data_IF_731955690771
#
_entry.id   IF_731955690771
#
_cell.length_a   1.000
_cell.length_b   1.000
_cell.length_c   1.000
_cell.angle_alpha   90.00
_cell.angle_beta   90.00
_cell.angle_gamma   90.00
#
_symmetry.space_group_name_H-M   'P 1'
#
loop_
_entity.id
_entity.type
_entity.pdbx_description
1 polymer ?
#
# COMPACT_ATOMS: atom_id res chain seq x y z
N UNK A 1 -4.27 16.42 18.63
CA UNK A 1 -3.68 15.34 19.59
C UNK A 1 -2.38 15.06 19.15
N UNK A 2 -1.13 15.00 19.26
CA UNK A 2 -0.03 14.51 18.77
C UNK A 2 0.12 13.18 19.31
N UNK A 3 0.83 12.15 18.24
CA UNK A 3 0.74 11.01 18.32
C UNK A 3 1.65 10.58 19.87
N UNK A 4 2.08 10.87 19.99
CA UNK A 4 2.70 11.12 21.69
C UNK A 4 1.46 10.64 22.27
N UNK A 5 0.62 11.93 22.55
CA UNK A 5 -0.47 12.19 23.51
C UNK A 5 -1.17 10.66 23.21
N UNK A 6 -1.82 9.86 22.01
CA UNK A 6 -2.04 8.82 21.66
C UNK A 6 -1.91 8.10 22.14
N UNK A 7 -0.74 7.70 21.84
CA UNK A 7 0.10 6.66 22.76
C UNK A 7 0.27 6.82 24.04
N UNK A 8 0.74 8.02 25.12
CA UNK A 8 0.64 8.28 26.51
C UNK A 8 -1.08 8.08 26.68
N UNK A 9 -2.28 8.06 25.96
CA UNK A 9 -3.20 7.81 26.36
C UNK A 9 -4.03 6.45 26.11
N UNK A 10 -3.15 5.63 25.49
CA UNK A 10 -2.96 4.62 25.32
C UNK A 10 -2.18 3.36 26.37
N UNK A 11 -1.57 4.30 27.31
CA UNK A 11 -0.47 3.33 28.43
C UNK A 11 0.51 2.48 27.77
N UNK A 12 1.31 3.59 27.05
CA UNK A 12 2.21 2.97 26.47
C UNK A 12 2.06 1.85 25.58
N UNK A 13 1.30 1.50 25.50
CA UNK A 13 1.08 0.18 24.31
C UNK A 13 0.63 0.58 22.68
N UNK A 14 1.85 0.70 21.91
CA UNK A 14 1.85 0.58 20.92
C UNK A 14 1.28 -0.42 20.55
N UNK A 15 0.96 -1.83 21.15
CA UNK A 15 -0.33 -3.12 20.64
C UNK A 15 -1.02 -2.13 20.40
N UNK A 16 -2.01 -1.05 20.80
CA UNK A 16 -3.09 -0.70 20.67
C UNK A 16 -3.47 -0.69 19.18
N UNK A 17 -2.60 0.33 18.12
CA UNK A 17 -2.84 0.04 17.04
C UNK A 17 -2.28 -1.12 15.89
N UNK A 18 -1.51 -1.94 16.94
CA UNK A 18 -1.24 -2.89 16.09
C UNK A 18 -2.47 -4.21 16.32
N UNK A 19 -3.10 -3.99 17.51
CA UNK A 19 -4.20 -4.34 17.68
C UNK A 19 -5.45 -4.29 17.13
N UNK A 20 -5.83 -3.10 17.10
CA UNK A 20 -6.60 -2.80 16.08
C UNK A 20 -6.34 -2.93 14.75
N UNK A 21 -5.31 -2.91 14.24
CA UNK A 21 -4.66 -2.98 12.56
C UNK A 21 -5.04 -4.62 12.78
N UNK A 22 -4.31 -5.72 13.53
CA UNK A 22 -4.59 -7.13 13.81
C UNK A 22 -6.01 -7.69 13.96
N UNK A 23 -6.99 -7.07 14.62
CA UNK A 23 -8.18 -7.64 14.92
C UNK A 23 -9.02 -7.38 14.24
N UNK A 24 -9.01 -5.96 13.37
CA UNK A 24 -9.79 -5.48 12.35
C UNK A 24 -9.29 -5.79 10.45
N UNK A 25 -8.17 -6.82 10.70
CA UNK A 25 -7.63 -7.27 9.28
C UNK A 25 -8.64 -8.41 8.67
N UNK A 26 -9.15 -9.08 9.36
CA UNK A 26 -10.13 -9.77 8.54
C UNK A 26 -10.95 -9.09 7.49
N UNK A 27 -11.45 -8.14 8.21
CA UNK A 27 -12.74 -7.15 7.98
C UNK A 27 -12.03 -6.01 6.28
N UNK A 28 -10.43 -5.64 6.82
CA UNK A 28 -9.63 -5.19 5.73
C UNK A 28 -9.22 -5.42 4.43
N UNK A 29 -8.70 -6.88 5.04
CA UNK A 29 -7.88 -7.33 3.84
C UNK A 29 -9.24 -8.03 2.73
N UNK A 30 -9.95 -7.36 2.40
CA UNK A 30 -11.34 -8.81 1.77
C UNK A 30 -10.54 -8.99 0.86
N UNK A 31 -8.69 -8.84 0.40
CA UNK A 31 -8.07 -9.53 -0.65
C UNK A 31 -7.94 -10.88 -0.36
N UNK A 32 -9.11 -11.67 -0.30
CA UNK A 32 -9.24 -13.34 -0.66
C UNK A 32 -8.93 -13.70 -2.04
N UNK A 33 -7.11 -14.02 -2.16
CA UNK A 33 -6.93 -14.49 -3.47
C UNK A 33 -7.14 -15.23 -4.28
N UNK A 34 -8.61 -15.86 -4.40
CA UNK A 34 -9.08 -16.91 -4.87
C UNK A 34 -9.14 -16.89 -6.00
N UNK A 35 -8.69 -17.58 -6.97
CA UNK A 35 -8.86 -18.28 -8.74
C UNK A 35 -8.08 -17.43 -9.18
N UNK A 36 -7.04 -17.19 -8.91
CA UNK A 36 -5.96 -15.96 -9.23
C UNK A 36 -5.56 -16.67 -11.07
N UNK A 37 -6.38 -15.57 -11.24
CA UNK A 37 -5.58 -15.72 -13.10
C UNK A 37 -4.50 -15.22 -13.28
N UNK A 38 -3.73 -15.55 -14.04
CA UNK A 38 -2.00 -15.45 -14.47
C UNK A 38 -2.76 -14.35 -15.58
N UNK A 39 -1.55 -13.08 -15.32
CA UNK A 39 -1.42 -12.31 -16.55
C UNK A 39 -0.38 -12.49 -16.97
N UNK A 40 0.92 -12.23 -16.41
CA UNK A 40 2.06 -12.42 -17.18
C UNK A 40 2.84 -13.24 -16.20
N UNK A 41 4.05 -13.30 -16.43
CA UNK A 41 5.18 -14.01 -15.08
C UNK A 41 6.60 -12.69 -15.42
N UNK A 42 7.13 -12.52 -14.14
CA UNK A 42 8.14 -11.57 -14.10
C UNK A 42 9.43 -12.46 -14.44
N UNK A 43 10.48 -11.25 -15.10
CA UNK A 43 11.67 -11.73 -15.27
C UNK A 43 12.37 -11.36 -14.24
N UNK A 44 12.03 -10.17 -13.69
CA UNK A 44 12.90 -9.32 -12.56
C UNK A 44 11.59 -8.88 -11.40
N UNK A 45 12.86 -9.41 -10.22
CA UNK A 45 11.73 -8.89 -9.12
C UNK A 45 12.92 -8.01 -8.20
N UNK A 46 11.78 -6.85 -7.86
CA UNK A 46 12.13 -5.74 -7.22
C UNK A 46 11.86 -5.46 -5.86
N UNK A 47 12.59 -5.67 -4.49
CA UNK A 47 11.92 -5.21 -3.68
C UNK A 47 12.74 -3.53 -2.59
N UNK A 48 11.73 -3.11 -2.57
CA UNK A 48 11.85 -1.34 -1.70
C UNK A 48 11.35 -1.73 -0.24
N UNK A 49 12.82 -1.31 0.37
CA UNK A 49 12.41 -0.47 1.81
C UNK A 49 11.16 0.43 1.61
N UNK A 50 10.13 0.84 2.40
CA UNK A 50 9.64 2.04 2.25
C UNK A 50 9.39 2.82 3.78
N UNK A 51 9.76 3.95 3.67
CA UNK A 51 9.99 4.51 5.00
C UNK A 51 8.62 5.86 4.80
N UNK A 52 7.82 5.39 6.08
CA UNK A 52 6.39 6.59 6.03
C UNK A 52 6.02 6.92 7.10
N UNK A 53 6.00 8.48 6.65
CA UNK A 53 5.70 9.37 8.14
C UNK A 53 4.58 9.72 8.26
N UNK A 54 4.35 9.07 9.69
CA UNK A 54 2.69 8.97 9.98
C UNK A 54 1.83 10.34 10.41
N UNK A 55 2.12 11.37 10.34
CA UNK A 55 1.63 12.50 10.31
C UNK A 55 2.86 14.13 9.94
N UNK A 56 2.10 14.68 9.86
CA UNK A 56 2.53 16.22 9.61
C UNK A 56 3.38 17.11 10.59
N UNK A 57 2.59 16.56 11.83
CA UNK A 57 3.37 17.37 13.27
C UNK A 57 4.52 16.35 13.74
N UNK A 58 4.85 15.39 13.63
CA UNK A 58 5.79 14.25 14.37
C UNK A 58 6.80 13.79 13.27
N UNK A 59 7.72 13.27 13.80
CA UNK A 59 9.20 12.89 12.76
C UNK A 59 8.92 11.12 13.46
N UNK A 60 7.82 10.84 13.79
CA UNK A 60 7.39 9.25 13.66
C UNK A 60 6.83 8.59 12.12
N UNK A 61 7.67 7.50 12.39
CA UNK A 61 8.18 6.68 11.08
C UNK A 61 7.98 5.51 11.12
N UNK A 62 7.08 4.74 10.39
CA UNK A 62 6.80 3.36 10.00
C UNK A 62 7.68 2.62 8.97
N UNK A 63 7.76 1.91 8.53
CA UNK A 63 8.66 1.23 7.86
C UNK A 63 7.60 -0.31 7.32
N UNK A 64 7.73 0.03 5.82
CA UNK A 64 6.99 -1.14 4.58
C UNK A 64 7.66 -1.71 3.79
N UNK A 65 7.64 -2.51 2.85
CA UNK A 65 7.78 -3.01 1.84
C UNK A 65 7.23 -3.11 0.80
N UNK A 66 7.78 -2.50 -0.54
CA UNK A 66 7.11 -2.82 -1.87
C UNK A 66 7.70 -3.77 -2.52
N UNK A 67 7.18 -4.82 -3.27
CA UNK A 67 7.26 -5.78 -4.13
C UNK A 67 7.12 -5.22 -5.64
N UNK A 68 8.08 -5.07 -6.89
CA UNK A 68 7.50 -4.81 -7.98
C UNK A 68 8.09 -6.38 -9.17
N UNK A 69 7.05 -6.86 -9.67
CA UNK A 69 7.33 -7.76 -10.32
C UNK A 69 6.91 -7.35 -12.05
N UNK A 70 8.27 -7.60 -12.79
CA UNK A 70 8.42 -6.92 -14.15
C UNK A 70 8.45 -8.04 -14.99
N UNK A 71 7.53 -8.15 -15.84
CA UNK A 71 7.44 -8.89 -16.92
C UNK A 71 7.20 -8.51 -18.09
N UNK A 72 7.32 -9.02 -19.30
CA UNK A 72 7.37 -8.85 -20.68
C UNK A 72 5.94 -7.98 -21.39
N UNK A 73 4.54 -8.60 -20.42
CA UNK A 73 3.69 -7.23 -20.48
C UNK A 73 3.33 -6.67 -19.30
N UNK A 74 3.36 -6.96 -18.41
CA UNK A 74 3.10 -6.22 -17.49
C UNK A 74 4.06 -5.73 -15.95
N UNK A 75 3.69 -5.11 -15.49
CA UNK A 75 4.84 -4.74 -14.03
C UNK A 75 3.17 -4.80 -13.31
N UNK A 76 3.92 -5.62 -11.72
CA UNK A 76 3.18 -5.52 -10.53
C UNK A 76 3.83 -5.09 -9.91
N UNK A 77 2.85 -3.34 -8.81
CA UNK A 77 3.55 -3.20 -7.70
C UNK A 77 2.91 -3.24 -6.76
N UNK A 78 3.32 -3.92 -5.51
CA UNK A 78 2.26 -4.07 -4.38
C UNK A 78 3.03 -4.23 -3.03
N UNK A 79 2.35 -3.63 -1.83
CA UNK A 79 2.95 -3.60 -0.59
C UNK A 79 2.74 -4.98 -0.44
N UNK A 80 4.15 -5.66 0.15
CA UNK A 80 4.24 -6.94 0.00
C UNK A 80 3.65 -7.66 1.40
N UNK A 81 3.52 -7.00 2.61
CA UNK A 81 3.39 -7.48 3.79
C UNK A 81 1.60 -7.46 3.81
N UNK A 82 0.71 -6.75 3.28
CA UNK A 82 -0.24 -6.57 3.06
C UNK A 82 -0.78 -7.72 2.20
N UNK A 83 -0.11 -7.86 1.08
CA UNK A 83 -0.16 -9.24 -0.15
C UNK A 83 0.00 -10.40 0.84
N UNK A 84 1.16 -10.58 1.84
CA UNK A 84 1.73 -12.06 2.14
C UNK A 84 0.90 -12.28 3.31
N UNK A 85 -0.27 -11.29 4.06
CA UNK A 85 -1.49 -11.54 5.10
C UNK A 85 -2.80 -12.04 4.06
N UNK A 86 -2.39 -11.42 3.19
CA UNK A 86 -3.97 -11.84 2.34
C UNK A 86 -3.91 -13.05 1.66
N UNK A 87 -2.35 -13.61 1.37
CA UNK A 87 -2.29 -14.85 1.06
C UNK A 87 -2.49 -15.53 1.92
N UNK A 88 -1.94 -15.62 3.51
CA UNK A 88 -2.18 -16.17 4.68
C UNK A 88 -3.79 -16.45 5.09
N UNK A 89 -4.45 -15.31 5.26
CA UNK A 89 -5.91 -15.60 5.34
C UNK A 89 -6.23 -16.27 3.86
N UNK A 90 -6.32 -16.57 3.00
CA UNK A 90 -6.73 -17.03 1.79
C UNK A 90 -6.36 -18.34 2.09
N UNK A 91 -5.30 -18.83 2.26
CA UNK A 91 -4.95 -20.04 2.71
C UNK A 91 -5.66 -20.81 4.29
N UNK A 92 -5.96 -20.01 4.49
CA UNK A 92 -6.84 -20.64 5.85
C UNK A 92 -8.40 -20.63 5.32
N UNK A 93 -8.76 -19.89 5.13
CA UNK A 93 -10.23 -20.24 4.13
C UNK A 93 -10.34 -21.16 2.98
N UNK A 94 -9.24 -21.44 2.37
CA UNK A 94 -9.18 -22.34 0.84
C UNK A 94 -9.35 -23.72 1.63
N UNK A 95 -9.39 -24.45 0.36
CA UNK A 95 -10.16 -25.77 0.34
C UNK A 95 -8.54 -26.81 0.59
N UNK A 96 -8.94 -28.00 1.45
CA UNK A 96 -7.53 -28.42 1.26
C UNK A 96 -6.29 -28.81 0.51
N UNK A 97 -6.55 -28.84 -0.68
CA UNK A 97 -6.42 -28.98 -2.05
C UNK A 97 -5.49 -27.54 -3.02
N UNK A 98 -6.22 -26.41 -1.80
CA UNK A 98 -5.84 -25.22 -2.72
C UNK A 98 -4.58 -24.93 -1.51
N UNK A 99 -4.61 -24.99 0.13
CA UNK A 99 -3.71 -24.43 1.00
C UNK A 99 -2.46 -24.80 0.66
N UNK A 100 -1.82 -26.06 -0.06
CA UNK A 100 -0.94 -25.95 -0.10
C UNK A 100 0.38 -24.49 -0.90
N UNK A 101 -0.56 -24.69 -1.85
CA UNK A 101 -0.26 -23.54 -2.70
C UNK A 101 -0.22 -22.11 -2.31
N UNK A 102 -1.00 -21.86 -1.19
CA UNK A 102 -1.03 -20.36 -0.56
C UNK A 102 -0.05 -20.54 0.24
N UNK A 103 0.25 -21.38 1.48
CA UNK A 103 1.34 -22.09 2.02
C UNK A 103 2.46 -21.27 1.86
N UNK A 104 2.63 -22.33 0.39
CA UNK A 104 4.06 -21.82 -0.19
C UNK A 104 4.46 -20.67 -0.69
N UNK A 105 3.41 -19.47 -1.15
CA UNK A 105 3.71 -18.54 -1.41
C UNK A 105 3.54 -17.41 0.01
N UNK A 106 3.37 -17.59 1.10
CA UNK A 106 3.55 -16.81 2.10
C UNK A 106 4.48 -17.18 2.60
N UNK A 107 4.90 -18.32 2.48
CA UNK A 107 6.48 -19.01 3.42
C UNK A 107 7.54 -18.10 2.48
N UNK A 108 7.33 -17.75 0.78
CA UNK A 108 8.84 -17.39 -0.06
C UNK A 108 9.55 -16.24 0.50
N UNK A 109 8.82 -15.09 1.25
CA UNK A 109 9.19 -13.21 1.76
C UNK A 109 9.43 -13.96 3.18
N UNK A 110 9.21 -15.04 3.83
CA UNK A 110 9.50 -15.26 5.25
C UNK A 110 8.51 -14.55 6.49
N UNK A 111 9.17 -14.28 7.79
CA UNK A 111 7.79 -13.30 8.41
C UNK A 111 8.53 -11.89 8.14
N UNK A 112 7.32 -11.60 8.45
CA UNK A 112 7.12 -9.35 8.49
C UNK A 112 8.43 -9.36 9.74
N UNK A 113 9.39 -8.80 9.35
CA UNK A 113 10.38 -8.15 10.39
C UNK A 113 9.49 -7.40 11.71
N UNK A 114 10.20 -7.18 12.86
CA UNK A 114 10.05 -6.72 13.85
C UNK A 114 9.80 -5.06 12.81
N UNK A 115 8.97 -4.28 13.66
CA UNK A 115 8.46 -2.62 13.20
C UNK A 115 8.43 -2.75 11.57
N UNK A 116 7.81 -3.37 10.96
CA UNK A 116 7.55 -3.49 9.54
C UNK A 116 5.71 -3.45 10.24
N UNK A 117 5.37 -2.17 8.96
CA UNK A 117 3.38 -2.27 9.02
C UNK A 117 2.99 -2.61 7.93
N UNK A 118 2.02 -2.59 7.60
CA UNK A 118 1.05 -2.80 6.40
C UNK A 118 0.60 -1.70 5.95
N UNK A 119 1.25 -0.68 5.87
CA UNK A 119 0.71 0.40 5.46
C UNK A 119 0.12 0.34 3.59
N UNK A 120 0.99 0.15 2.66
CA UNK A 120 0.86 0.03 1.34
C UNK A 120 -0.53 -1.28 1.43
N UNK A 121 -1.32 -0.49 0.88
CA UNK A 121 -2.42 -1.47 0.72
C UNK A 121 -3.05 -1.59 -0.45
N UNK A 122 -2.41 -0.98 -1.87
CA UNK A 122 -2.67 -1.22 -3.04
C UNK A 122 -1.64 -2.30 -4.10
N UNK A 123 -2.52 -2.02 -4.88
CA UNK A 123 -2.12 -3.22 -5.92
C UNK A 123 -1.83 -1.86 -7.59
N UNK A 124 -0.45 -1.99 -8.19
CA UNK A 124 -0.71 -1.13 -9.63
C UNK A 124 -0.26 -2.09 -10.77
N UNK A 125 -0.95 -2.11 -11.52
CA UNK A 125 -1.07 -2.98 -12.52
C UNK A 125 -0.73 -2.59 -13.65
N UNK A 126 0.56 -2.25 -14.16
CA UNK A 126 0.70 -1.45 -15.43
C UNK A 126 1.04 -2.54 -16.69
N UNK A 127 -0.12 -1.95 -17.32
CA UNK A 127 0.05 -2.83 -18.98
C UNK A 127 0.78 -2.25 -20.12
N UNK A 128 1.63 -2.60 -20.59
CA UNK A 128 3.13 -2.16 -21.02
C UNK A 128 2.45 -2.04 -22.51
N UNK A 129 1.58 -3.57 -23.08
CA UNK A 129 1.32 -2.64 -24.16
C UNK A 129 -0.16 -2.10 -24.79
N UNK A 130 -1.21 -1.68 -23.65
CA UNK A 130 -2.08 -1.12 -23.52
C UNK A 130 -2.02 -0.02 -23.24
N UNK A 131 -0.38 0.72 -22.66
CA UNK A 131 -0.75 1.98 -22.25
C UNK A 131 -1.06 2.50 -20.98
N UNK A 132 -1.63 1.18 -19.79
CA UNK A 132 -3.16 1.39 -19.15
C UNK A 132 -2.20 1.34 -17.74
N UNK A 133 -2.92 1.76 -17.03
CA UNK A 133 -2.58 1.51 -14.86
C UNK A 133 -3.73 0.91 -14.94
N UNK A 134 -4.12 0.36 -14.13
CA UNK A 134 -5.06 -0.45 -13.46
C UNK A 134 -4.62 -0.34 -11.82
N UNK A 135 -5.20 0.38 -10.86
CA UNK A 135 -5.14 0.59 -9.89
C UNK A 135 -5.95 -0.14 -9.11
N UNK A 136 -5.89 -0.59 -8.01
CA UNK A 136 -6.41 -1.60 -7.05
C UNK A 136 -6.18 -1.07 -5.52
N UNK A 137 -7.01 -0.47 -4.93
CA UNK A 137 -6.86 0.09 -3.56
C UNK A 137 -7.79 -0.96 -2.15
N UNK A 138 -7.58 -1.21 -1.20
CA UNK A 138 -8.25 -1.45 -0.22
C UNK A 138 -8.04 -0.33 0.54
N UNK A 139 -9.39 -0.13 1.11
CA UNK A 139 -9.65 1.51 2.03
C UNK A 139 -9.86 1.16 3.35
N UNK A 140 -9.61 1.74 4.82
CA UNK A 140 -9.82 1.28 5.77
C UNK A 140 -11.50 0.76 5.86
N UNK A 141 -11.52 0.12 6.83
CA UNK A 141 -12.90 -0.30 6.98
C UNK A 141 -13.98 -0.41 5.80
N UNK A 142 -13.46 -0.30 4.86
CA UNK A 142 -14.47 -1.16 3.31
C UNK A 142 -13.85 -2.89 3.54
N UNK A 143 -15.53 -3.04 2.65
CA UNK A 143 -15.26 -4.63 2.47
C UNK A 143 -14.72 -4.99 1.45
N UNK A 144 -15.30 -4.11 0.36
CA UNK A 144 -14.84 -4.32 -1.08
C UNK A 144 -13.81 -3.43 -0.99
N UNK A 145 -12.91 -3.85 -2.17
CA UNK A 145 -11.33 -3.25 -2.80
C UNK A 145 -12.70 -2.32 -3.74
N UNK A 146 -11.50 -1.12 -4.01
CA UNK A 146 -11.78 -0.09 -5.05
C UNK A 146 -11.11 -0.08 -6.06
N UNK A 147 -11.62 -0.16 -7.59
CA UNK A 147 -10.13 0.00 -8.53
C UNK A 147 -10.83 0.95 -9.39
N UNK A 148 -9.84 1.60 -10.11
CA UNK A 148 -10.21 2.61 -11.51
C UNK A 148 -8.69 2.09 -12.65
N UNK A 149 -9.04 2.88 -13.51
CA UNK A 149 -8.11 2.55 -14.60
C UNK A 149 -7.83 3.59 -15.47
N UNK A 150 -6.50 3.99 -15.61
CA UNK A 150 -6.53 5.54 -16.16
C UNK A 150 -4.99 4.96 -17.28
N UNK A 151 -4.68 5.98 -17.93
CA UNK A 151 -4.10 5.81 -18.76
C UNK A 151 -2.37 5.93 -18.40
N UNK A 152 -1.43 5.47 -18.57
CA UNK A 152 -0.16 5.66 -18.11
C UNK A 152 0.25 7.46 -17.95
N UNK A 153 0.39 7.57 -16.85
CA UNK A 153 0.35 9.06 -17.00
C UNK A 153 1.73 9.65 -16.94
N UNK A 154 1.87 10.54 -17.46
CA UNK A 154 3.17 11.35 -18.34
C UNK A 154 3.85 11.67 -17.17
N UNK A 155 5.03 12.30 -16.56
CA UNK A 155 5.83 12.70 -16.23
C UNK A 155 6.72 13.28 -16.50
N UNK A 156 6.86 14.54 -16.87
CA UNK A 156 7.67 15.56 -16.98
C UNK A 156 9.28 15.57 -15.75
N UNK A 157 10.17 14.52 -16.49
CA UNK A 157 11.64 15.06 -15.40
C UNK A 157 12.64 15.76 -15.61
N UNK A 158 13.02 16.81 -14.63
CA UNK A 158 14.20 16.75 -14.68
C UNK A 158 15.38 16.15 -14.71
N UNK A 159 16.54 15.80 -15.40
CA UNK A 159 17.22 14.88 -15.32
C UNK A 159 18.35 15.79 -14.99
N UNK A 160 18.94 15.49 -13.99
CA UNK A 160 20.54 16.07 -13.14
C UNK A 160 21.89 15.92 -13.26
N UNK A 161 22.66 16.20 -13.27
CA UNK A 161 24.00 15.76 -13.48
C UNK A 161 24.33 14.98 -12.56
N UNK A 162 23.85 15.16 -11.10
CA UNK A 162 24.15 14.36 -9.60
C UNK A 162 24.03 13.07 -10.14
N UNK A 163 25.42 12.35 -9.50
CA UNK A 163 25.23 10.45 -9.64
C UNK A 163 25.62 10.59 -8.54
N UNK A 164 25.25 9.15 -7.64
CA UNK A 164 25.75 8.52 -6.85
C UNK A 164 25.26 6.39 -7.29
N UNK A 165 26.12 5.69 -6.03
CA UNK A 165 26.00 4.54 -6.31
C UNK A 165 25.00 3.94 -5.18
N UNK A 166 24.28 3.29 -5.82
CA UNK A 166 23.21 2.52 -5.27
C UNK A 166 23.16 1.26 -5.91
N UNK A 167 23.60 0.11 -4.81
CA UNK A 167 23.73 -1.44 -5.15
C UNK A 167 24.72 -1.90 -5.68
N UNK A 168 25.61 -0.72 -6.26
CA UNK A 168 26.39 -0.91 -7.42
C UNK A 168 26.64 -0.65 -8.24
N UNK A 169 25.25 0.43 -9.18
CA UNK A 169 24.84 0.98 -10.39
C UNK A 169 25.14 2.00 -9.63
N UNK A 170 25.58 2.99 -10.89
CA UNK A 170 25.60 4.31 -10.97
C UNK A 170 24.01 4.87 -11.60
N UNK A 171 23.60 5.74 -10.23
CA UNK A 171 22.31 6.23 -10.38
C UNK A 171 22.57 7.40 -10.92
N UNK A 172 21.47 7.99 -11.59
CA UNK A 172 21.34 9.62 -12.13
C UNK A 172 20.09 10.36 -11.12
N UNK A 173 20.32 11.45 -10.58
CA UNK A 173 18.97 12.13 -9.82
C UNK A 173 18.05 12.59 -11.18
N UNK A 174 16.90 12.62 -10.86
CA UNK A 174 15.70 13.67 -11.73
C UNK A 174 14.74 13.75 -10.67
N UNK A 175 14.07 14.60 -10.97
CA UNK A 175 12.79 15.35 -10.36
C UNK A 175 11.55 15.65 -10.79
N UNK A 176 10.48 15.59 -10.80
CA UNK A 176 9.43 15.44 -11.31
C UNK A 176 7.94 16.58 -10.12
N UNK A 177 7.13 17.09 -10.94
CA UNK A 177 6.24 17.13 -9.71
C UNK A 177 4.87 16.48 -10.34
N UNK A 178 4.22 15.49 -9.41
CA UNK A 178 3.99 14.07 -9.72
C UNK A 178 2.35 14.30 -8.88
N UNK A 179 1.23 14.65 -9.38
CA UNK A 179 0.13 14.36 -8.51
C UNK A 179 -0.08 15.23 -6.92
N UNK A 180 0.55 16.57 -7.36
CA UNK A 180 0.42 17.03 -5.80
C UNK A 180 1.63 17.42 -5.15
N UNK A 181 2.62 16.05 -5.54
CA UNK A 181 3.77 15.94 -5.01
C UNK A 181 5.21 16.35 -5.60
N UNK A 182 6.55 17.04 -5.06
CA UNK A 182 7.42 16.91 -5.77
C UNK A 182 8.08 15.68 -5.36
N UNK A 183 8.50 14.87 -6.21
CA UNK A 183 9.91 14.05 -6.03
C UNK A 183 10.61 14.05 -6.76
N UNK A 184 11.90 13.27 -5.70
CA UNK A 184 13.33 13.19 -6.25
C UNK A 184 13.48 11.62 -6.44
N UNK A 185 13.75 11.48 -7.57
CA UNK A 185 14.44 9.88 -7.76
C UNK A 185 15.47 9.67 -7.62
N UNK A 186 16.38 8.89 -7.76
CA UNK A 186 17.93 8.24 -8.40
C UNK A 186 16.75 7.39 -9.18
N UNK A 187 17.47 7.18 -10.50
CA UNK A 187 17.29 5.78 -11.02
C UNK A 187 18.84 5.38 -11.79
N UNK A 188 18.53 4.04 -12.38
CA UNK A 188 20.10 3.07 -12.54
C UNK A 188 19.62 2.71 -14.34
N UNK A 189 20.46 3.81 -15.08
CA UNK A 189 20.31 3.66 -16.45
C UNK A 189 21.06 2.60 -17.21
N UNK A 190 21.65 1.98 -16.51
CA UNK A 190 22.36 0.22 -17.03
C UNK A 190 21.34 -0.90 -16.66
N UNK A 191 20.07 -0.15 -15.70
CA UNK A 191 19.17 -1.11 -15.88
C UNK A 191 17.73 -0.78 -16.63
N UNK A 192 17.60 -1.04 -17.78
CA UNK A 192 16.63 -0.47 -19.04
C UNK A 192 15.57 -0.55 -18.97
N UNK A 193 14.79 -0.55 -17.63
CA UNK A 193 13.67 -0.73 -17.05
C UNK A 193 12.62 0.49 -16.85
N UNK A 194 11.47 0.56 -17.75
CA UNK A 194 10.85 2.65 -17.46
C UNK A 194 9.90 2.32 -16.17
N UNK A 195 10.89 3.07 -15.54
CA UNK A 195 9.79 3.06 -14.08
C UNK A 195 9.89 1.77 -13.09
N UNK A 196 9.44 1.11 -12.88
CA UNK A 196 9.42 0.01 -11.14
C UNK A 196 9.00 -0.21 -10.09
N UNK A 197 8.60 1.42 -9.69
CA UNK A 197 7.94 1.60 -8.17
C UNK A 197 6.53 2.50 -8.83
N UNK A 198 5.36 1.76 -7.92
CA UNK A 198 4.31 2.50 -8.23
C UNK A 198 3.75 3.23 -9.45
N UNK A 199 3.53 4.18 -9.95
CA UNK A 199 3.26 4.47 -11.22
C UNK A 199 4.29 5.22 -12.11
N UNK A 200 5.21 5.36 -11.04
CA UNK A 200 6.66 6.14 -11.52
C UNK A 200 7.13 5.53 -13.51
N UNK A 201 7.06 6.65 -14.26
CA UNK A 201 7.70 6.26 -15.94
C UNK A 201 7.90 7.09 -16.55
N UNK A 202 8.80 7.22 -17.88
CA UNK A 202 8.87 8.09 -18.32
C UNK A 202 10.98 8.19 -18.21
N UNK A 203 11.26 7.49 -16.97
CA UNK A 203 12.39 7.85 -17.17
C UNK A 203 13.51 6.47 -18.04
N UNK A 204 14.68 6.73 -18.56
CA UNK A 204 15.62 5.30 -19.29
C UNK A 204 15.90 4.29 -18.53
N UNK A 205 15.88 3.91 -16.97
CA UNK A 205 16.47 3.01 -16.19
C UNK A 205 14.88 3.28 -15.07
N UNK A 206 15.78 2.28 -14.46
CA UNK A 206 14.53 1.46 -13.36
C UNK A 206 14.81 2.44 -11.94
N UNK A 207 14.21 2.92 -11.46
CA UNK A 207 14.09 3.85 -10.02
C UNK A 207 14.48 3.23 -9.13
N UNK A 208 15.71 3.13 -8.58
CA UNK A 208 16.38 2.59 -7.22
C UNK A 208 16.01 3.43 -6.17
N UNK A 209 16.00 4.39 -5.76
CA UNK A 209 15.49 5.57 -4.67
C UNK A 209 13.74 6.42 -5.23
N UNK A 210 13.05 6.62 -4.37
CA UNK A 210 12.44 7.96 -4.42
C UNK A 210 12.57 8.48 -3.01
N UNK A 211 12.25 9.70 -3.16
CA UNK A 211 11.69 10.59 -2.23
C UNK A 211 10.72 11.90 -2.28
N UNK A 212 9.65 12.19 -1.46
CA UNK A 212 8.65 13.41 -1.56
C UNK A 212 9.41 14.53 -0.52
N UNK A 213 9.31 15.28 -1.59
CA UNK A 213 9.68 16.77 -0.72
C UNK A 213 9.27 16.91 0.61
N UNK A 214 8.18 16.57 0.71
CA UNK A 214 7.45 16.88 2.38
C UNK A 214 8.12 15.36 3.03
N UNK A 215 9.15 15.03 2.84
CA UNK A 215 9.16 14.14 3.30
C UNK A 215 8.58 12.72 3.82
N UNK A 216 7.23 12.64 3.26
CA UNK A 216 5.69 11.80 3.73
C UNK A 216 6.56 9.92 3.31
N UNK A 217 7.25 10.08 1.98
CA UNK A 217 7.69 8.78 1.57
C UNK A 217 9.21 8.56 1.03
N UNK A 218 9.91 7.61 1.29
CA UNK A 218 11.23 7.16 1.04
C UNK A 218 11.31 5.88 0.74
N UNK A 219 11.58 5.84 -0.10
CA UNK A 219 11.45 4.24 -1.27
C UNK A 219 13.12 4.36 -1.45
N UNK A 220 13.64 3.05 -1.21
CA UNK A 220 15.03 2.49 -1.14
C UNK A 220 14.79 1.38 -1.32
N UNK A 221 15.35 0.78 -2.76
CA UNK A 221 15.41 -0.35 -3.41
C UNK A 221 16.50 -1.40 -2.22
N UNK A 222 16.10 -2.45 -2.28
CA UNK A 222 16.59 -3.82 -1.28
C UNK A 222 17.45 -4.64 -2.33
N UNK A 223 16.72 -5.39 -3.24
CA UNK A 223 17.20 -6.40 -4.04
C UNK A 223 16.60 -6.14 -5.53
N UNK A 224 16.95 -6.57 -6.02
CA UNK A 224 17.19 -6.97 -7.87
C UNK A 224 17.09 -8.60 -8.16
N UNK A 225 16.34 -9.29 -8.62
CA UNK A 225 16.38 -10.49 -8.65
C UNK A 225 16.21 -11.39 -10.21
N UNK A 226 16.64 -11.94 -10.76
CA UNK A 226 16.33 -12.38 -11.75
C UNK A 226 15.36 -13.40 -11.32
N UNK A 227 14.09 -13.57 -11.48
CA UNK A 227 13.73 -14.14 -10.56
C UNK A 227 11.84 -14.83 -11.26
N UNK A 228 11.54 -15.61 -11.44
CA UNK A 228 10.13 -16.33 -12.47
C UNK A 228 9.10 -16.21 -11.26
N UNK A 229 8.15 -14.93 -11.06
CA UNK A 229 6.80 -15.16 -10.45
C UNK A 229 5.73 -15.12 -10.90
N UNK A 230 4.64 -15.18 -11.05
CA UNK A 230 3.39 -15.24 -11.46
C UNK A 230 2.69 -14.07 -11.37
N UNK A 231 2.61 -13.27 -12.14
CA UNK A 231 1.91 -11.38 -12.58
C UNK A 231 0.49 -11.98 -12.53
N UNK A 232 -0.27 -11.91 -10.77
CA UNK A 232 -1.67 -12.44 -11.30
C UNK A 232 -3.08 -11.29 -10.66
N UNK A 233 -4.31 -11.75 -10.96
CA UNK A 233 -5.24 -10.68 -11.03
C UNK A 233 -6.08 -11.41 -10.03
N UNK A 234 -6.86 -10.93 -9.66
CA UNK A 234 -7.81 -11.98 -8.39
C UNK A 234 -9.39 -10.93 -8.83
N UNK A 235 -10.28 -11.93 -9.75
CA UNK A 235 -11.37 -11.54 -10.27
C UNK A 235 -12.12 -12.24 -8.95
N UNK A 236 -12.47 -12.73 -8.04
CA UNK A 236 -13.23 -13.06 -6.91
C UNK A 236 -13.20 -12.08 -5.94
N UNK A 237 -12.51 -11.26 -6.27
CA UNK A 237 -12.21 -9.98 -5.04
C UNK A 237 -13.72 -9.17 -5.05
N UNK A 238 -14.52 -8.96 -4.44
CA UNK A 238 -15.81 -7.97 -4.60
C UNK A 238 -14.84 -6.25 -5.18
N UNK A 239 -15.13 -5.79 -5.88
CA UNK A 239 -14.49 -4.34 -6.43
C UNK A 239 -15.27 -3.62 -6.78
N UNK A 240 -15.37 -2.42 -6.21
CA UNK A 240 -16.24 -1.13 -6.72
C UNK A 240 -15.49 -0.39 -7.88
N UNK A 241 -15.86 -0.20 -9.04
CA UNK A 241 -14.97 0.58 -9.89
C UNK A 241 -15.56 2.21 -10.48
N UNK A 242 -14.39 2.79 -9.84
CA UNK A 242 -14.80 3.95 -10.04
C UNK A 242 -13.86 4.47 -10.85
N UNK A 243 -14.14 5.98 -11.22
CA UNK A 243 -13.16 7.20 -11.56
C UNK A 243 -12.17 7.45 -10.84
N UNK A 244 -10.79 7.73 -11.09
CA UNK A 244 -10.21 7.88 -10.29
C UNK A 244 -10.21 9.35 -9.30
N UNK A 245 -11.09 10.87 -10.09
CA UNK A 245 -11.73 11.56 -9.25
C UNK A 245 -12.60 11.11 -8.11
N UNK A 246 -13.38 10.19 -8.23
CA UNK A 246 -14.50 9.81 -7.28
C UNK A 246 -13.56 8.63 -6.55
N UNK A 247 -12.79 8.17 -6.63
CA UNK A 247 -11.92 7.34 -5.73
C UNK A 247 -10.83 8.52 -5.08
N UNK A 248 -10.50 9.38 -5.47
CA UNK A 248 -9.53 10.26 -4.26
C UNK A 248 -11.33 11.37 -3.53
N UNK A 249 -12.29 11.51 -4.11
CA UNK A 249 -13.03 12.20 -3.12
C UNK A 249 -13.34 11.52 -2.01
N UNK A 250 -13.69 9.84 -2.44
CA UNK A 250 -13.99 9.15 -1.42
C UNK A 250 -12.99 8.39 -0.63
N UNK A 251 -11.26 8.18 -0.55
CA UNK A 251 -10.37 8.20 -0.18
C UNK A 251 -10.16 9.55 0.84
N UNK A 252 -10.31 10.82 0.63
CA UNK A 252 -10.61 11.86 1.60
C UNK A 252 -11.77 11.63 2.34
N UNK A 253 -13.23 11.20 1.89
CA UNK A 253 -14.25 11.25 3.05
C UNK A 253 -13.66 10.39 4.22
N UNK A 254 -13.49 8.49 4.02
CA UNK A 254 -12.99 7.83 4.48
C UNK A 254 -11.55 8.55 5.57
N UNK A 255 -10.87 9.10 5.23
CA UNK A 255 -9.86 9.30 5.96
C UNK A 255 -10.52 10.52 7.18
N UNK A 256 -11.13 11.29 6.71
CA UNK A 256 -11.65 12.26 6.80
C UNK A 256 -12.63 11.91 8.13
N UNK A 257 -13.83 11.01 8.07
CA UNK A 257 -14.60 10.85 8.74
C UNK A 257 -15.16 8.90 9.15
N UNK A 258 -14.31 8.52 9.28
CA UNK A 258 -14.45 6.94 8.82
C UNK A 258 -16.17 6.54 8.84
N UNK A 259 -17.20 7.15 9.66
CA UNK A 259 -18.24 7.08 10.04
C UNK A 259 -19.37 7.42 8.75
N UNK A 260 -18.94 8.61 8.53
CA UNK A 260 -19.61 9.60 7.02
C UNK A 260 -18.99 9.18 5.78
N UNK A 261 -17.89 8.23 5.67
CA UNK A 261 -17.35 7.76 4.35
C UNK A 261 -18.02 6.06 4.15
N UNK A 262 -19.34 5.96 4.75
CA UNK A 262 -20.41 4.63 4.19
C UNK A 262 -19.61 3.88 5.26
N UNK A 263 -19.00 3.34 5.96
CA UNK A 263 -18.47 2.61 7.22
C UNK A 263 -19.44 1.96 7.79
N UNK A 264 -20.20 2.59 8.48
CA UNK A 264 -21.43 2.76 9.30
C UNK A 264 -22.58 2.14 8.25
N UNK A 265 -23.66 1.34 8.44
CA UNK A 265 -24.90 1.10 8.05
C UNK A 265 -25.75 1.51 9.48
N UNK A 266 -25.97 2.66 8.99
CA UNK A 266 -26.75 3.64 9.99
C UNK A 266 -27.98 2.85 10.51
N UNK A 267 -28.33 2.16 9.56
CA UNK A 267 -30.10 1.66 9.77
C UNK A 267 -29.99 0.25 10.37
N UNK A 268 -29.12 -0.40 10.82
CA UNK A 268 -28.27 -1.59 11.26
C UNK A 268 -28.30 -1.31 12.85
N UNK A 269 -27.61 -0.08 13.01
CA UNK A 269 -27.45 0.16 14.62
C UNK A 269 -26.74 -0.84 14.83
N UNK A 270 -25.55 -1.00 14.35
CA UNK A 270 -24.08 -2.28 14.52
C UNK A 270 -22.89 -1.78 14.39
N UNK A 271 -22.17 -1.41 15.68
CA UNK A 271 -20.69 -1.11 15.65
C UNK A 271 -20.04 -2.07 15.20
N UNK A 272 -19.73 -2.24 13.87
CA UNK A 272 -18.96 -3.04 13.38
C UNK A 272 -17.87 -2.82 12.63
N UNK A 273 -17.40 -1.75 13.86
CA UNK A 273 -15.80 -0.69 13.25
C UNK A 273 -14.91 -0.80 14.27
N UNK A 274 -15.34 -1.11 15.70
CA UNK A 274 -14.51 -0.75 16.62
C UNK A 274 -14.66 -2.68 17.37
N UNK A 275 -13.39 -3.01 16.61
CA UNK A 275 -13.27 -4.52 16.79
C UNK A 275 -14.26 -4.92 18.09
N UNK A 276 -14.51 -6.22 17.95
CA UNK A 276 -15.10 -7.17 18.72
C UNK A 276 -15.01 -6.80 20.42
N UNK A 277 -13.99 -6.09 20.66
CA UNK A 277 -13.60 -5.63 21.98
C UNK A 277 -14.25 -4.40 22.46
N UNK A 278 -15.17 -4.00 22.11
CA UNK A 278 -15.55 -2.95 22.64
C UNK A 278 -17.42 -4.31 22.55
N UNK A 279 -16.86 -5.31 23.51
CA UNK A 279 -18.17 -5.86 23.76
C UNK A 279 -19.02 -4.80 25.08
N UNK A 280 -20.38 -5.15 24.85
CA UNK A 280 -21.27 -4.76 25.61
C UNK A 280 -21.01 -4.51 26.87
N UNK A 281 -19.93 -3.48 27.05
CA UNK A 281 -19.80 -2.71 28.94
C UNK A 281 -19.86 -1.29 28.37
N UNK A 282 -20.58 -0.58 29.43
CA UNK A 282 -20.67 0.91 29.22
C UNK A 282 -19.49 1.36 29.01
N UNK A 283 -19.36 2.24 27.41
CA UNK A 283 -17.79 2.88 26.85
C UNK A 283 -17.62 3.46 28.92
N UNK A 284 -16.71 3.24 29.18
CA UNK A 284 -15.58 3.84 29.68
C UNK A 284 -15.29 4.70 29.44
N UNK A 285 -15.67 6.17 30.03
CA UNK A 285 -15.54 7.64 29.55
C UNK A 285 -14.08 7.98 28.70
N UNK A 286 -12.67 6.99 28.90
CA UNK A 286 -11.83 7.28 28.13
C UNK A 286 -11.78 6.69 26.80
N UNK A 287 -12.37 5.45 26.31
CA UNK A 287 -12.39 5.20 25.23
C UNK A 287 -13.21 5.96 24.25
N UNK A 288 -13.96 6.27 24.85
CA UNK A 288 -14.81 7.13 22.97
C UNK A 288 -13.90 8.65 23.20
N UNK A 289 -13.12 8.84 23.91
CA UNK A 289 -11.99 9.70 23.30
C UNK A 289 -11.04 9.80 22.22
N UNK A 290 -10.29 8.23 22.10
CA UNK A 290 -9.54 8.19 21.71
C UNK A 290 -10.07 8.12 20.01
N UNK A 291 -11.67 7.56 19.64
CA UNK A 291 -11.58 7.47 18.20
C UNK A 291 -12.67 8.92 17.52
N UNK A 292 -12.21 9.95 18.17
CA UNK A 292 -12.94 11.01 17.94
C UNK A 292 -12.13 11.06 16.23
N UNK A 293 -12.57 11.71 15.06
CA UNK A 293 -12.67 11.70 13.73
C UNK A 293 -11.38 12.57 13.48
N UNK A 294 -10.91 13.20 14.71
CA UNK A 294 -9.65 13.66 14.33
C UNK A 294 -7.76 13.22 14.50
N UNK A 295 -8.48 11.60 15.42
CA UNK A 295 -7.03 10.38 15.21
C UNK A 295 -6.91 10.18 14.56
N UNK A 296 -7.93 10.34 13.14
CA UNK A 296 -7.94 9.88 11.84
C UNK A 296 -7.11 10.36 10.86
N UNK A 297 -7.67 11.90 11.01
CA UNK A 297 -7.02 12.64 10.12
C UNK A 297 -5.21 12.93 10.18
N UNK A 298 -4.79 12.48 11.52
CA UNK A 298 -3.36 12.60 11.59
C UNK A 298 -2.49 11.02 10.79
N UNK A 299 -3.37 9.80 10.00
CA UNK A 299 -2.70 8.96 9.26
C UNK A 299 -3.09 8.83 8.16
N UNK A 300 -3.86 9.78 7.40
CA UNK A 300 -3.97 10.42 6.20
C UNK A 300 -3.36 10.72 4.98
N UNK A 301 -2.16 9.98 4.46
CA UNK A 301 -1.51 10.27 3.47
C UNK A 301 -1.58 9.77 2.40
N UNK A 302 -1.89 10.14 1.56
CA UNK A 302 -2.74 9.54 0.52
C UNK A 302 -0.97 9.69 -0.36
N UNK A 303 -0.86 9.02 -1.27
CA UNK A 303 0.66 8.79 -2.12
C UNK A 303 0.25 9.98 -3.42
N UNK A 304 -0.70 10.33 -3.33
CA UNK A 304 -1.63 11.75 -4.54
C UNK A 304 -2.27 12.46 -3.53
N UNK A 305 -2.13 13.99 -3.95
CA UNK A 305 -2.65 15.00 -3.66
C UNK A 305 -3.38 15.92 -3.94
N UNK A 306 -3.37 15.32 -4.99
CA UNK A 306 -4.52 16.22 -6.13
C UNK A 306 -5.31 14.75 -6.85
#
# INVERSE_FOLDING_TARGET
MSAEEVVRLSGGRMSFFEGIYRETRPQFASWRLFNPVTLDESRIVVKYDVDIKLDSLSDQRVKDQVLTLIGPKMILSFGLWNWRESVTSTAYYSKKDEKPYFDSLASEFGERPCGYAEMINWFIYRNLKQRSVLNKHALPMRRNAIEYTEPVPKMFWTIEEETKSILGYECQKAETDFRGRHWTVWFAPEVPIDGGLWKFSGLPGLIMEASSADGFYIFTIVSIENKAMKIQSYPKVETQRLTRERFRALEKAVYASPISGGIFDQEKGQDYMIGSHITAGEPKDTDTKIFTPNTYLGLYFPMELE
#
